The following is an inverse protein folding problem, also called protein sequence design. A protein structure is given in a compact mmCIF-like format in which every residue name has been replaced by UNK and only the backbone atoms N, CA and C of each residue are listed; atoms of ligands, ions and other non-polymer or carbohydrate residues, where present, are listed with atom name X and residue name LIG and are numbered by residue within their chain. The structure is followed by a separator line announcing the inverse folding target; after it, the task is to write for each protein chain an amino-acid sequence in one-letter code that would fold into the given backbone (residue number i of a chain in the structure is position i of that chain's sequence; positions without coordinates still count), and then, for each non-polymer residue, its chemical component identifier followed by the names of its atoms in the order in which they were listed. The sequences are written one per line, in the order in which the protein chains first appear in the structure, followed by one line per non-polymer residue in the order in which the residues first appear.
data_IF_840926229303
#
_entry.id   IF_840926229303
#
_cell.length_a   1.000
_cell.length_b   1.000
_cell.length_c   1.000
_cell.angle_alpha   90.00
_cell.angle_beta   90.00
_cell.angle_gamma   90.00
#
_symmetry.space_group_name_H-M   'P 1'
#
loop_
_entity.id
_entity.type
_entity.pdbx_description
1 polymer ?
#
# COMPACT_ATOMS: atom_id res chain seq x y z
N UNK A 1 -30.02 5.75 41.73
CA UNK A 1 -28.57 5.47 41.14
C UNK A 1 -28.94 4.34 39.83
N UNK A 2 -30.00 3.62 39.71
CA UNK A 2 -30.00 2.74 38.25
C UNK A 2 -30.32 2.84 37.14
N UNK A 3 -31.37 4.37 37.53
CA UNK A 3 -31.46 4.71 35.78
C UNK A 3 -30.47 5.76 35.70
N UNK A 4 -30.03 6.44 36.15
CA UNK A 4 -28.89 7.63 35.58
C UNK A 4 -28.12 6.66 35.33
N UNK A 5 -27.48 5.72 35.86
CA UNK A 5 -26.15 4.33 35.45
C UNK A 5 -26.85 3.78 33.93
N UNK A 6 -28.27 3.76 33.65
CA UNK A 6 -28.55 3.04 32.54
C UNK A 6 -28.45 4.33 31.48
N UNK A 7 -28.83 5.66 31.86
CA UNK A 7 -29.04 6.06 30.78
C UNK A 7 -27.41 6.66 30.46
N UNK A 8 -26.29 6.80 31.52
CA UNK A 8 -25.03 6.83 31.13
C UNK A 8 -24.54 5.64 30.36
N UNK A 9 -25.08 4.60 30.31
CA UNK A 9 -24.37 3.22 29.38
C UNK A 9 -25.09 3.44 28.08
N UNK A 10 -26.39 3.86 27.95
CA UNK A 10 -26.84 4.10 26.35
C UNK A 10 -26.10 5.07 25.51
N UNK A 11 -25.88 6.38 26.52
CA UNK A 11 -24.96 7.36 26.31
C UNK A 11 -23.67 7.02 25.48
N UNK A 12 -23.31 6.30 26.58
CA UNK A 12 -21.63 5.50 25.51
C UNK A 12 -21.67 4.94 24.42
N UNK A 13 -22.81 3.75 24.47
CA UNK A 13 -22.89 3.05 23.44
C UNK A 13 -23.38 3.78 21.86
N UNK A 14 -24.36 4.73 22.19
CA UNK A 14 -24.44 5.36 21.16
C UNK A 14 -23.43 6.58 20.62
N UNK A 15 -22.79 7.00 21.23
CA UNK A 15 -21.62 7.64 21.21
C UNK A 15 -20.47 6.57 20.47
N UNK A 16 -20.46 5.26 20.99
CA UNK A 16 -19.48 4.03 19.97
C UNK A 16 -19.77 3.97 18.80
N UNK A 17 -21.48 4.30 18.94
CA UNK A 17 -21.73 3.56 17.36
C UNK A 17 -21.70 4.99 16.42
N UNK A 18 -21.75 6.11 16.74
CA UNK A 18 -21.63 6.96 15.92
C UNK A 18 -20.04 7.35 15.49
N UNK A 19 -19.30 6.97 16.40
CA UNK A 19 -17.56 7.10 15.91
C UNK A 19 -17.69 5.76 14.61
N UNK A 20 -18.08 4.59 14.72
CA UNK A 20 -18.16 3.28 14.34
C UNK A 20 -18.70 3.87 12.89
N UNK A 21 -19.87 4.81 12.83
CA UNK A 21 -20.96 4.51 11.92
C UNK A 21 -19.76 6.20 10.56
N UNK A 22 -19.41 7.05 11.84
CA UNK A 22 -18.32 7.76 10.85
C UNK A 22 -17.31 7.02 10.15
N UNK A 23 -16.48 6.25 11.18
CA UNK A 23 -15.38 5.34 10.25
C UNK A 23 -15.87 5.07 9.13
N UNK A 24 -17.03 4.44 8.85
CA UNK A 24 -17.32 3.18 7.80
C UNK A 24 -17.58 4.35 7.17
N UNK A 25 -18.80 5.23 7.16
CA UNK A 25 -18.98 6.50 6.06
C UNK A 25 -17.30 6.90 5.47
N UNK A 26 -16.61 7.24 6.23
CA UNK A 26 -15.14 8.00 5.77
C UNK A 26 -14.29 6.87 4.95
N UNK A 27 -14.47 5.58 5.24
CA UNK A 27 -13.60 4.20 4.50
C UNK A 27 -14.46 4.38 3.08
N UNK A 28 -15.79 4.32 3.26
CA UNK A 28 -16.53 3.85 2.05
C UNK A 28 -16.63 5.25 0.64
N UNK A 29 -16.86 6.64 1.38
CA UNK A 29 -16.38 8.17 0.80
C UNK A 29 -15.29 8.39 0.96
N UNK A 30 -14.10 7.41 1.16
CA UNK A 30 -12.92 8.69 0.70
C UNK A 30 -11.58 7.38 0.32
N UNK A 31 -11.61 6.53 1.51
CA UNK A 31 -10.50 5.49 1.99
C UNK A 31 -11.01 4.07 0.92
N UNK A 32 -11.56 3.43 0.54
CA UNK A 32 -11.72 2.41 -0.36
C UNK A 32 -11.86 2.98 -1.86
N UNK A 33 -12.53 4.09 -2.31
CA UNK A 33 -12.22 4.45 -3.56
C UNK A 33 -10.85 4.88 -4.12
N UNK A 34 -10.33 5.14 -3.39
CA UNK A 34 -9.07 5.57 -3.45
C UNK A 34 -7.93 4.39 -3.68
N UNK A 35 -8.32 3.34 -2.50
CA UNK A 35 -7.79 2.41 -2.94
C UNK A 35 -7.53 1.68 -4.05
N UNK A 36 -9.03 1.56 -3.94
CA UNK A 36 -9.41 0.62 -5.08
C UNK A 36 -8.66 1.40 -6.28
N UNK A 37 -8.77 2.59 -7.15
CA UNK A 37 -8.34 2.90 -7.82
C UNK A 37 -6.93 2.98 -7.77
N UNK A 38 -6.24 3.21 -6.88
CA UNK A 38 -4.92 2.85 -6.82
C UNK A 38 -4.12 2.16 -7.36
N UNK A 39 -5.16 0.77 -6.60
CA UNK A 39 -4.64 -0.95 -7.12
C UNK A 39 -5.03 -1.04 -8.61
N UNK A 40 -5.91 -0.15 -9.03
CA UNK A 40 -6.13 -0.58 -10.83
C UNK A 40 -5.32 0.32 -11.57
N UNK A 41 -4.45 1.40 -11.31
CA UNK A 41 -3.62 1.67 -11.91
C UNK A 41 -1.95 1.15 -11.99
N UNK A 42 -2.00 0.36 -10.48
CA UNK A 42 -0.85 0.02 -10.29
C UNK A 42 -0.70 -1.27 -11.11
N UNK A 43 -2.12 -1.86 -11.33
CA UNK A 43 -2.30 -3.36 -12.21
C UNK A 43 -2.29 -2.69 -13.75
N UNK A 44 -2.45 -1.75 -14.32
CA UNK A 44 -2.37 -1.28 -15.48
C UNK A 44 -1.03 -1.34 -15.96
N UNK A 45 0.09 -0.42 -15.34
CA UNK A 45 1.49 -0.10 -15.23
C UNK A 45 2.08 -0.95 -15.15
N UNK A 46 1.39 -2.35 -14.48
CA UNK A 46 2.38 -3.56 -14.31
C UNK A 46 2.16 -4.42 -15.82
N UNK A 47 0.77 -4.49 -15.75
CA UNK A 47 0.58 -5.20 -17.08
C UNK A 47 1.17 -4.83 -18.74
N UNK A 48 1.72 -3.31 -18.04
CA UNK A 48 2.11 -2.55 -19.22
C UNK A 48 3.90 -3.25 -19.44
N UNK A 49 4.42 -3.20 -17.99
CA UNK A 49 5.74 -3.63 -17.80
C UNK A 49 5.94 -5.03 -18.38
N UNK A 50 5.01 -5.83 -18.40
CA UNK A 50 5.04 -7.49 -18.39
C UNK A 50 5.02 -7.26 -20.41
N UNK A 51 4.57 -6.74 -20.83
CA UNK A 51 4.75 -6.75 -22.18
C UNK A 51 6.26 -5.52 -22.71
N UNK A 52 6.61 -4.80 -22.08
CA UNK A 52 7.86 -3.91 -22.33
C UNK A 52 8.96 -5.79 -21.70
N UNK A 53 8.96 -5.79 -20.77
CA UNK A 53 9.57 -7.57 -20.66
C UNK A 53 9.92 -8.41 -21.56
N UNK A 54 8.80 -8.88 -21.94
CA UNK A 54 8.23 -9.75 -23.30
C UNK A 54 9.22 -9.25 -24.08
N UNK A 55 9.34 -8.03 -24.37
CA UNK A 55 9.66 -7.00 -26.04
C UNK A 55 11.15 -7.61 -26.34
N UNK A 56 11.68 -7.00 -24.70
CA UNK A 56 13.06 -6.92 -24.35
C UNK A 56 13.82 -7.93 -23.93
N UNK A 57 13.18 -9.34 -23.93
CA UNK A 57 13.65 -10.19 -23.29
C UNK A 57 14.87 -10.73 -24.69
N UNK A 58 15.60 -11.11 -23.80
CA UNK A 58 17.22 -12.11 -24.60
C UNK A 58 17.72 -12.74 -23.68
N UNK A 59 17.98 -14.01 -24.41
CA UNK A 59 19.33 -14.83 -24.10
C UNK A 59 20.78 -14.19 -23.75
N UNK A 60 21.11 -13.73 -24.67
CA UNK A 60 22.43 -12.73 -24.37
C UNK A 60 22.42 -11.67 -23.65
N UNK A 61 23.01 -12.03 -22.70
CA UNK A 61 23.63 -11.02 -21.42
C UNK A 61 24.37 -9.63 -21.85
N UNK A 62 24.10 -8.48 -22.00
CA UNK A 62 24.51 -6.91 -22.48
C UNK A 62 23.86 -6.17 -21.75
N UNK A 63 24.60 -5.50 -20.94
CA UNK A 63 24.37 -4.13 -19.97
C UNK A 63 25.46 -3.42 -20.18
N UNK A 64 25.21 -2.14 -20.15
CA UNK A 64 26.18 -0.88 -20.40
C UNK A 64 25.79 -0.04 -18.75
N UNK A 65 26.70 0.19 -17.96
CA UNK A 65 26.16 0.49 -16.62
C UNK A 65 27.38 1.82 -16.97
N UNK A 66 26.39 2.96 -16.23
CA UNK A 66 26.94 4.25 -16.75
C UNK A 66 27.35 5.10 -17.58
N UNK A 67 26.65 4.59 -18.70
CA UNK A 67 27.49 5.00 -20.24
C UNK A 67 28.53 4.74 -20.99
N UNK A 68 29.20 3.86 -19.70
CA UNK A 68 31.10 3.94 -20.00
C UNK A 68 31.64 2.42 -19.62
N UNK A 69 30.89 1.75 -19.03
CA UNK A 69 31.49 0.46 -18.79
C UNK A 69 29.88 -0.67 -19.53
N UNK A 70 30.81 -1.14 -20.38
CA UNK A 70 29.93 -1.92 -21.22
C UNK A 70 30.12 -3.84 -20.39
N UNK A 71 29.68 -4.62 -20.35
CA UNK A 71 29.68 -6.10 -19.70
C UNK A 71 28.56 -6.67 -20.37
N UNK A 72 29.47 -8.09 -20.78
CA UNK A 72 28.82 -9.51 -21.26
C UNK A 72 28.72 -10.36 -20.14
N UNK A 73 29.15 -10.07 -18.90
CA UNK A 73 28.97 -11.26 -18.39
C UNK A 73 28.11 -10.67 -16.88
N UNK A 74 27.72 -11.42 -16.31
CA UNK A 74 26.68 -10.95 -15.08
C UNK A 74 27.51 -10.55 -13.78
N UNK A 75 28.88 -11.69 -13.43
CA UNK A 75 29.52 -11.74 -12.75
C UNK A 75 30.47 -9.95 -12.51
N UNK A 76 30.88 -9.85 -14.28
CA UNK A 76 31.48 -8.11 -13.90
C UNK A 76 30.75 -7.10 -14.06
N UNK A 77 29.13 -6.68 -14.39
CA UNK A 77 28.28 -6.16 -14.23
C UNK A 77 28.04 -6.39 -12.69
N UNK A 78 28.05 -7.01 -11.83
CA UNK A 78 27.45 -7.00 -10.72
C UNK A 78 28.99 -6.23 -9.52
N UNK A 79 30.29 -6.64 -10.55
CA UNK A 79 31.36 -5.98 -9.64
C UNK A 79 31.58 -4.50 -9.81
N UNK A 80 31.28 -4.07 -11.06
CA UNK A 80 30.91 -2.55 -11.62
C UNK A 80 30.28 -1.89 -10.43
N UNK A 81 28.83 -2.76 -10.77
CA UNK A 81 27.63 -2.06 -9.58
C UNK A 81 27.78 -1.23 -8.26
N UNK A 82 28.77 -2.81 -7.70
CA UNK A 82 28.72 -2.69 -6.42
C UNK A 82 29.95 -1.61 -5.82
N UNK A 83 30.90 -1.31 -7.06
CA UNK A 83 31.86 -0.16 -6.46
C UNK A 83 31.35 1.05 -7.26
N UNK A 84 29.92 1.19 -7.73
CA UNK A 84 29.52 2.92 -7.64
C UNK A 84 29.41 2.94 -6.45
N UNK A 85 29.70 4.14 -6.27
CA UNK A 85 29.48 5.13 -4.75
C UNK A 85 27.96 6.06 -5.22
N UNK A 86 26.80 5.26 -4.25
CA UNK A 86 25.62 6.02 -4.24
C UNK A 86 25.70 7.30 -4.21
N UNK A 87 25.30 8.11 -4.78
CA UNK A 87 25.15 9.50 -4.19
C UNK A 87 23.77 9.83 -3.01
N UNK A 88 24.49 10.43 -1.64
CA UNK A 88 23.21 10.57 -0.90
C UNK A 88 22.09 11.41 -1.31
N UNK A 89 20.77 11.34 -1.08
CA UNK A 89 19.75 11.93 -1.29
C UNK A 89 19.12 12.15 -2.60
N UNK A 90 19.71 11.50 -3.88
CA UNK A 90 19.45 11.50 -4.98
C UNK A 90 19.41 10.23 -5.78
N UNK A 91 17.91 9.81 -6.24
CA UNK A 91 18.19 8.51 -6.97
C UNK A 91 19.33 8.44 -8.16
N UNK A 92 19.90 7.71 -8.79
CA UNK A 92 20.77 7.76 -9.63
C UNK A 92 20.51 6.82 -10.76
N UNK A 93 20.39 6.77 -11.94
CA UNK A 93 20.24 5.98 -12.92
C UNK A 93 21.35 5.26 -13.17
N UNK A 94 21.77 4.17 -13.45
CA UNK A 94 23.05 3.49 -13.13
C UNK A 94 23.28 2.63 -14.68
N UNK A 95 22.18 2.29 -14.98
CA UNK A 95 22.01 1.61 -16.21
C UNK A 95 20.67 1.47 -16.96
N UNK A 96 20.66 0.89 -18.29
CA UNK A 96 18.94 0.36 -18.89
C UNK A 96 19.47 -0.98 -19.31
N UNK A 97 18.10 -1.84 -18.64
CA UNK A 97 18.57 -2.97 -18.77
C UNK A 97 17.04 -4.12 -19.25
N UNK A 98 16.87 -4.72 -20.43
CA UNK A 98 16.19 -5.53 -20.74
C UNK A 98 14.34 -4.60 -20.62
N UNK A 99 14.71 -2.92 -21.26
CA UNK A 99 13.50 -2.48 -21.16
C UNK A 99 13.55 -1.17 -19.95
N UNK A 100 14.03 -1.92 -18.72
CA UNK A 100 13.89 -1.22 -17.71
C UNK A 100 15.07 -0.14 -17.04
N UNK A 101 14.63 1.08 -16.36
CA UNK A 101 15.68 2.03 -15.70
C UNK A 101 16.73 1.41 -14.43
N UNK A 102 17.74 0.74 -14.88
CA UNK A 102 18.22 0.33 -12.83
C UNK A 102 18.47 2.03 -12.15
N UNK A 103 18.24 2.24 -11.15
CA UNK A 103 18.71 3.08 -10.44
C UNK A 103 18.95 2.63 -9.48
N UNK A 104 20.19 3.12 -8.58
CA UNK A 104 20.72 2.95 -7.28
C UNK A 104 20.18 4.18 -6.41
N UNK A 105 19.26 3.98 -5.83
CA UNK A 105 19.17 4.86 -4.48
C UNK A 105 19.59 4.59 -2.89
N UNK A 106 19.84 5.65 -2.17
CA UNK A 106 20.14 5.76 -1.05
C UNK A 106 19.56 6.65 0.29
N UNK A 107 18.55 5.89 0.83
CA UNK A 107 17.38 6.83 1.53
C UNK A 107 18.18 7.70 2.67
N UNK A 108 19.22 7.08 3.38
CA UNK A 108 20.19 7.72 4.66
C UNK A 108 21.40 7.25 4.25
N UNK A 109 22.48 7.90 5.19
CA UNK A 109 23.89 7.22 5.00
C UNK A 109 23.91 5.87 5.70
N UNK A 110 22.71 5.60 6.78
CA UNK A 110 22.71 4.72 7.61
C UNK A 110 21.80 3.49 7.13
N UNK A 111 21.15 3.79 6.28
CA UNK A 111 20.50 2.84 5.37
C UNK A 111 21.03 1.76 4.21
N UNK A 112 20.52 0.46 4.29
CA UNK A 112 20.77 -0.05 2.95
C UNK A 112 20.81 0.90 1.79
N UNK A 113 21.83 -0.08 0.97
CA UNK A 113 21.33 0.46 -0.51
C UNK A 113 20.08 0.21 -1.29
N UNK A 114 19.83 0.95 -2.29
CA UNK A 114 18.63 -0.26 -2.74
C UNK A 114 18.03 -0.25 -4.17
N UNK A 115 18.22 -1.10 -4.63
CA UNK A 115 17.72 -0.66 -6.24
C UNK A 115 16.56 -0.67 -6.49
N UNK A 116 16.33 0.11 -7.38
CA UNK A 116 14.78 0.24 -8.15
C UNK A 116 14.96 -0.28 -9.60
N UNK A 117 14.47 -1.01 -10.12
CA UNK A 117 14.20 -1.51 -11.46
C UNK A 117 12.81 -0.80 -11.85
N UNK A 118 13.00 0.74 -12.81
CA UNK A 118 11.79 1.59 -13.10
C UNK A 118 11.11 1.16 -14.13
N UNK A 119 9.79 1.13 -14.40
CA UNK A 119 9.03 1.18 -15.33
C UNK A 119 8.22 1.76 -15.59
N UNK A 120 6.95 1.35 -15.50
CA UNK A 120 5.61 2.27 -15.57
C UNK A 120 5.13 1.95 -14.09
N UNK A 121 5.61 1.25 -13.20
CA UNK A 121 5.68 0.61 -12.07
C UNK A 121 7.09 0.38 -11.83
N UNK A 122 7.57 0.93 -10.00
CA UNK A 122 8.90 0.93 -9.49
C UNK A 122 9.17 -0.74 -8.62
N UNK A 123 10.19 -1.41 -8.78
CA UNK A 123 10.36 -2.54 -8.50
C UNK A 123 11.68 -2.43 -7.52
N UNK A 124 11.25 -2.27 -6.52
CA UNK A 124 12.70 -1.79 -5.32
C UNK A 124 13.44 -3.60 -4.31
N UNK A 125 14.83 -3.44 -4.25
CA UNK A 125 15.03 -4.29 -3.38
C UNK A 125 16.02 -3.66 -2.68
N UNK A 126 16.66 -4.20 -1.21
CA UNK A 126 18.00 -3.65 -0.64
C UNK A 126 18.94 -4.68 -0.86
N UNK A 127 19.65 -4.07 -1.32
CA UNK A 127 21.32 -5.43 -1.68
C UNK A 127 22.22 -4.59 -0.09
N UNK A 128 23.10 -5.46 -0.14
CA UNK A 128 24.37 -5.68 0.58
C UNK A 128 25.23 -6.27 0.10
N UNK A 129 26.44 -5.95 0.44
CA UNK A 129 27.98 -6.49 -0.07
C UNK A 129 28.12 -7.87 -0.56
N UNK A 130 27.00 -8.86 0.18
CA UNK A 130 26.94 -10.20 -0.41
C UNK A 130 26.09 -10.03 -1.90
N UNK A 131 25.29 -9.95 -1.91
CA UNK A 131 23.53 -9.56 -3.00
C UNK A 131 24.43 -9.65 -4.30
N UNK A 132 23.99 -10.94 -4.36
CA UNK A 132 24.08 -11.03 -6.30
C UNK A 132 23.18 -9.92 -6.80
N UNK A 133 23.68 -8.44 -7.36
CA UNK A 133 22.58 -7.41 -7.75
C UNK A 133 22.06 -8.33 -9.16
N UNK A 134 22.37 -8.34 -10.09
CA UNK A 134 22.58 -9.03 -11.42
C UNK A 134 21.76 -10.13 -11.56
N UNK A 135 21.38 -11.28 -10.44
CA UNK A 135 20.61 -12.12 -10.04
C UNK A 135 18.98 -11.81 -9.73
N UNK A 136 18.97 -10.51 -8.82
CA UNK A 136 17.80 -10.06 -8.33
C UNK A 136 16.87 -9.34 -9.24
N UNK A 137 18.24 -8.62 -10.49
CA UNK A 137 17.17 -7.95 -11.33
C UNK A 137 16.29 -8.75 -11.84
N UNK A 138 17.65 -9.91 -12.65
CA UNK A 138 16.81 -10.81 -13.34
C UNK A 138 15.82 -11.57 -13.06
N UNK A 139 15.60 -11.93 -11.56
CA UNK A 139 14.84 -13.10 -11.25
C UNK A 139 13.29 -11.88 -11.09
N UNK A 140 13.50 -10.46 -10.68
CA UNK A 140 12.24 -9.56 -10.62
C UNK A 140 11.53 -9.29 -12.19
N UNK A 141 12.58 -9.33 -12.97
CA UNK A 141 12.21 -8.98 -14.79
C UNK A 141 11.00 -10.24 -14.61
N UNK A 142 11.98 -11.08 -15.34
CA UNK A 142 11.16 -13.10 -14.92
C UNK A 142 9.84 -13.21 -14.21
N UNK A 143 10.14 -12.85 -12.90
CA UNK A 143 9.04 -13.70 -12.25
C UNK A 143 8.48 -12.69 -11.27
N UNK A 144 9.37 -11.81 -10.60
CA UNK A 144 8.70 -10.96 -9.49
C UNK A 144 7.30 -9.99 -10.27
N UNK A 145 7.73 -9.43 -11.56
CA UNK A 145 6.44 -8.48 -11.90
C UNK A 145 5.29 -9.24 -11.94
N UNK A 146 5.25 -10.53 -12.61
CA UNK A 146 4.16 -11.48 -12.70
C UNK A 146 3.70 -11.54 -11.43
N UNK A 147 4.53 -11.98 -9.85
CA UNK A 147 4.18 -12.05 -8.39
C UNK A 147 3.30 -10.74 -8.49
N UNK A 148 3.93 -9.33 -8.70
CA UNK A 148 3.25 -8.20 -7.94
C UNK A 148 2.35 -7.86 -8.72
N UNK A 149 1.99 -8.20 -9.87
CA UNK A 149 0.60 -8.52 -10.27
C UNK A 149 -0.49 -9.34 -9.77
N UNK A 150 -0.21 -10.55 -9.11
CA UNK A 150 -1.05 -11.32 -8.93
C UNK A 150 -1.46 -10.69 -7.13
N UNK A 151 -0.35 -9.81 -6.76
CA UNK A 151 -0.45 -9.37 -5.39
C UNK A 151 -1.22 -8.10 -5.57
N UNK A 152 -1.58 -7.40 -6.63
CA UNK A 152 -2.03 -6.19 -6.54
C UNK A 152 -3.69 -6.19 -7.04
N UNK A 153 -3.81 -7.58 -7.50
CA UNK A 153 -5.01 -8.51 -8.29
C UNK A 153 -5.72 -8.52 -7.11
N UNK A 154 -5.13 -9.78 -6.07
CA UNK A 154 -5.42 -10.15 -4.94
C UNK A 154 -5.83 -9.32 -3.59
N UNK A 155 -5.49 -8.22 -3.82
CA UNK A 155 -5.46 -6.40 -2.99
C UNK A 155 -6.85 -5.66 -3.34
N UNK A 156 -7.40 -6.07 -4.60
CA UNK A 156 -8.24 -5.09 -5.23
C UNK A 156 -9.39 -5.96 -5.04
N UNK A 157 -9.41 -7.52 -5.38
CA UNK A 157 -10.72 -8.10 -5.31
C UNK A 157 -10.62 -7.96 -3.27
N UNK A 158 -9.96 -8.39 -2.37
CA UNK A 158 -9.95 -8.11 -1.12
C UNK A 158 -10.77 -6.67 -0.50
N UNK A 159 -10.02 -5.50 -1.12
CA UNK A 159 -10.83 -4.11 -0.72
C UNK A 159 -12.32 -3.77 -1.59
N UNK A 160 -12.32 -4.56 -2.92
CA UNK A 160 -13.82 -4.23 -3.62
C UNK A 160 -14.63 -4.86 -2.52
N UNK A 161 -14.61 -6.49 -1.98
CA UNK A 161 -15.43 -7.32 -0.98
C UNK A 161 -15.68 -6.14 -0.15
N UNK A 162 -14.57 -5.52 0.99
CA UNK A 162 -14.72 -4.87 2.45
C UNK A 162 -15.65 -3.63 1.66
N UNK A 163 -15.30 -3.09 0.71
CA UNK A 163 -15.78 -2.15 0.53
C UNK A 163 -17.57 -2.32 0.28
N UNK A 164 -18.04 -3.21 -0.01
CA UNK A 164 -19.34 -3.78 -0.45
C UNK A 164 -19.80 -3.86 0.55
N UNK A 165 -18.83 -4.92 1.61
CA UNK A 165 -19.64 -5.47 3.02
C UNK A 165 -19.75 -3.79 3.87
N UNK A 166 -18.89 -3.17 3.54
CA UNK A 166 -18.93 -1.74 4.38
C UNK A 166 -20.29 -0.85 4.28
N UNK A 167 -20.62 -0.84 2.85
CA UNK A 167 -21.77 -0.41 2.31
C UNK A 167 -23.24 -1.27 2.75
N UNK A 168 -23.26 -2.40 2.61
CA UNK A 168 -24.30 -2.87 3.32
C UNK A 168 -24.77 -2.96 4.97
N UNK A 169 -23.33 -2.85 5.55
CA UNK A 169 -22.98 -2.23 6.97
C UNK A 169 -23.55 -0.85 7.59
N UNK A 170 -23.88 -0.42 6.36
CA UNK A 170 -23.46 1.47 7.13
C UNK A 170 -25.55 1.37 7.16
N UNK A 171 -25.33 1.30 8.73
CA UNK A 171 -26.62 1.54 8.98
C UNK A 171 -26.52 3.39 10.05
N UNK A 172 -27.04 4.61 10.22
CA UNK A 172 -27.50 5.63 10.61
C UNK A 172 -27.98 5.35 12.35
N UNK A 173 -29.05 4.57 12.14
CA UNK A 173 -29.93 4.74 13.49
C UNK A 173 -29.28 3.31 14.43
N UNK A 174 -29.06 4.42 15.43
CA UNK A 174 -28.90 3.77 16.23
C UNK A 174 -30.12 2.78 17.34
N UNK A 175 -29.58 0.98 17.43
CA UNK A 175 -30.82 0.44 17.79
C UNK A 175 -31.45 0.80 18.82
N UNK A 176 -30.46 1.11 20.10
CA UNK A 176 -31.22 1.56 21.41
C UNK A 176 -31.57 3.14 21.73
N UNK A 177 -31.85 3.91 20.14
CA UNK A 177 -32.27 5.00 20.75
C UNK A 177 -33.97 5.63 20.72
N UNK A 178 -34.76 4.89 20.83
CA UNK A 178 -36.05 4.66 21.38
C UNK A 178 -36.25 4.40 23.15
N UNK A 179 -35.11 3.13 23.48
CA UNK A 179 -34.87 2.83 24.63
C UNK A 179 -33.74 4.37 25.36
N UNK A 180 -33.19 5.09 25.03
CA UNK A 180 -32.26 5.88 25.35
C UNK A 180 -33.09 7.49 25.54
N UNK A 181 -34.44 7.62 24.53
CA UNK A 181 -35.12 8.45 25.05
C UNK A 181 -36.19 8.61 26.19
N UNK A 182 -36.78 7.37 25.98
CA UNK A 182 -37.51 6.83 27.45
C UNK A 182 -37.02 7.09 28.42
N UNK A 183 -35.83 6.37 28.54
CA UNK A 183 -35.23 6.31 30.08
C UNK A 183 -35.15 8.35 30.25
N UNK A 184 -34.56 9.01 29.52
CA UNK A 184 -34.30 10.16 29.40
C UNK A 184 -35.32 11.19 30.10
N UNK A 185 -36.26 10.57 29.64
CA UNK A 185 -37.40 11.25 30.04
C UNK A 185 -37.93 11.18 31.20
N UNK A 186 -37.98 9.69 31.63
CA UNK A 186 -37.85 9.06 32.85
C UNK A 186 -37.31 9.68 34.06
N UNK A 187 -35.83 9.70 33.35
CA UNK A 187 -34.57 10.43 34.35
C UNK A 187 -35.12 11.58 34.86
N UNK A 188 -35.67 12.47 33.69
CA UNK A 188 -36.03 14.08 33.65
C UNK A 188 -37.10 14.26 34.50
N UNK A 189 -38.26 13.52 34.55
CA UNK A 189 -39.68 13.69 35.74
C UNK A 189 -39.47 13.52 36.82
N UNK A 190 -38.17 12.65 37.43
CA UNK A 190 -38.05 12.37 38.31
C UNK A 190 -37.19 13.27 39.33
N UNK A 191 -36.23 13.55 38.30
CA UNK A 191 -35.41 14.80 39.02
C UNK A 191 -36.50 16.08 39.29
N UNK A 192 -37.03 16.56 38.37
CA UNK A 192 -38.12 17.30 38.56
C UNK A 192 -38.99 17.01 39.66
N UNK A 193 -39.20 16.02 39.72
CA UNK A 193 -40.31 15.47 41.43
C UNK A 193 -39.36 15.89 42.53
N UNK A 194 -38.20 15.50 42.95
CA UNK A 194 -37.17 15.70 43.41
C UNK A 194 -36.76 17.09 44.03
N UNK A 195 -36.89 17.79 43.21
CA UNK A 195 -36.70 19.18 43.35
C UNK A 195 -37.33 20.61 43.13
N UNK A 196 -38.81 19.91 43.70
CA UNK A 196 -39.86 20.64 43.98
C UNK A 196 -40.67 20.44 45.67
#
# INVERSE_FOLDING_TARGET
MELTQQVKRLKMQKNNFLNQYYELESYISKIAPNRIEQYKKNIENIEKDIEVAKKYHTDDFHIKVLDKYDSDTRAEANKIIRNIQPSYKNERKIASYQGFDIILDRKSVYSHQTMIIRGNYDYEFEFSGSTNIMYQIDKIIEYGILEELKTFKRRLEFESRKFTTAKTELNPDFPHENELIKKQARLSELNQKLSA
#
